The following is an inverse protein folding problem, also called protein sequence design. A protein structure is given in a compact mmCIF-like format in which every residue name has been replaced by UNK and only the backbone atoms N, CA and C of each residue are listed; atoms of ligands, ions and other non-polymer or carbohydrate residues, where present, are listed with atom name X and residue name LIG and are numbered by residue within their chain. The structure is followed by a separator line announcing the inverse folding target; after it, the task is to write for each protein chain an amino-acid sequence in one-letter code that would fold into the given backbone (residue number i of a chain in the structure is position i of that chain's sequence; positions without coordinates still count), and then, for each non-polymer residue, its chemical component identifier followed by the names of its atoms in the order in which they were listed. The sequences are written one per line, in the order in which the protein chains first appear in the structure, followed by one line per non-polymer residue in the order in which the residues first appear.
data_IF_884706303010
#
_entry.id   IF_884706303010
#
_cell.length_a   1.000
_cell.length_b   1.000
_cell.length_c   1.000
_cell.angle_alpha   90.00
_cell.angle_beta   90.00
_cell.angle_gamma   90.00
#
_symmetry.space_group_name_H-M   'P 1'
#
loop_
_entity.id
_entity.type
_entity.pdbx_description
1 polymer ?
#
# COMPACT_ATOMS: atom_id res chain seq x y z
N UNK A 1 -18.17 -10.16 9.67
CA UNK A 1 -16.58 -10.24 9.11
C UNK A 1 -16.55 -9.46 7.60
N UNK A 2 -14.95 -9.48 7.42
CA UNK A 2 -14.85 -8.33 6.49
C UNK A 2 -14.83 -9.34 5.30
N UNK A 3 -15.11 -8.62 4.24
CA UNK A 3 -15.08 -9.43 2.90
C UNK A 3 -13.80 -9.31 2.30
N UNK A 4 -12.84 -8.31 2.92
CA UNK A 4 -11.52 -8.31 2.17
C UNK A 4 -10.61 -9.89 2.31
N UNK A 5 -10.78 -10.27 3.81
CA UNK A 5 -10.39 -11.60 3.81
C UNK A 5 -10.42 -12.93 2.91
N UNK A 6 -11.69 -12.66 1.58
CA UNK A 6 -12.00 -13.58 0.90
C UNK A 6 -11.52 -13.33 -0.77
N UNK A 7 -11.38 -11.65 -0.76
CA UNK A 7 -10.36 -11.32 -2.09
C UNK A 7 -9.53 -12.42 -2.89
N UNK A 8 -9.43 -13.17 -3.71
CA UNK A 8 -8.50 -13.89 -4.31
C UNK A 8 -7.26 -13.04 -4.78
N UNK A 9 -6.36 -13.13 -4.17
CA UNK A 9 -4.89 -12.50 -4.33
C UNK A 9 -4.16 -13.27 -5.07
N UNK A 10 -3.07 -12.80 -5.84
CA UNK A 10 -2.03 -13.73 -6.41
C UNK A 10 -0.71 -13.06 -5.45
N UNK A 11 0.25 -13.84 -4.99
CA UNK A 11 1.87 -13.93 -4.87
C UNK A 11 2.25 -13.16 -5.71
N UNK A 12 3.80 -12.41 -5.58
CA UNK A 12 4.78 -11.97 -6.92
C UNK A 12 5.00 -13.33 -7.10
N UNK A 13 5.20 -14.22 -6.52
CA UNK A 13 6.14 -15.90 -7.22
C UNK A 13 4.71 -16.62 -8.29
N UNK A 14 3.20 -16.09 -7.90
CA UNK A 14 2.20 -16.33 -8.69
C UNK A 14 1.13 -17.49 -7.73
N UNK A 15 1.60 -17.45 -6.82
CA UNK A 15 0.78 -18.55 -5.63
C UNK A 15 -0.23 -17.86 -5.06
N UNK A 16 -1.61 -18.65 -5.24
CA UNK A 16 -3.10 -18.03 -4.85
C UNK A 16 -2.83 -17.66 -3.24
N UNK A 17 -3.18 -17.17 -3.12
CA UNK A 17 -3.39 -15.97 -2.11
C UNK A 17 -4.64 -15.18 -1.39
N UNK A 18 -5.08 -15.23 0.07
CA UNK A 18 -6.05 -13.97 0.35
C UNK A 18 -5.55 -13.69 1.92
N UNK A 19 -5.93 -12.25 2.29
CA UNK A 19 -5.54 -11.66 3.25
C UNK A 19 -6.14 -12.78 4.47
N UNK A 20 -6.96 -13.28 4.61
CA UNK A 20 -7.44 -14.25 5.60
C UNK A 20 -6.51 -14.97 6.32
N UNK A 21 -5.29 -14.98 5.29
CA UNK A 21 -3.63 -15.78 5.59
C UNK A 21 -3.36 -14.73 7.03
N UNK A 22 -3.78 -13.28 6.54
CA UNK A 22 -3.25 -12.13 8.10
C UNK A 22 -3.92 -12.04 9.07
N UNK A 23 -5.57 -12.60 9.17
CA UNK A 23 -6.19 -12.80 9.80
C UNK A 23 -5.77 -12.75 11.14
N UNK A 24 -6.51 -11.59 12.33
CA UNK A 24 -5.89 -11.51 13.45
C UNK A 24 -4.64 -10.26 13.14
N UNK A 25 -4.14 -10.07 12.60
CA UNK A 25 -3.00 -9.14 12.20
C UNK A 25 -3.53 -7.97 11.80
N UNK A 26 -2.90 -6.65 12.10
CA UNK A 26 -2.85 -5.32 11.75
C UNK A 26 -1.95 -5.37 10.27
N UNK A 27 -3.17 -4.85 9.11
CA UNK A 27 -2.32 -5.27 7.95
C UNK A 27 -1.96 -3.50 7.54
N UNK A 28 -0.75 -3.18 6.89
CA UNK A 28 -0.28 -1.72 6.31
C UNK A 28 -0.56 -2.51 4.29
N UNK A 29 -1.35 -1.35 3.63
CA UNK A 29 -1.31 -2.25 2.26
C UNK A 29 -0.85 -0.81 1.76
N UNK A 30 -0.06 -1.20 1.07
CA UNK A 30 0.54 -0.24 0.06
C UNK A 30 0.80 -0.27 -1.39
N UNK A 31 0.28 -0.10 -2.20
CA UNK A 31 0.26 0.19 -3.54
C UNK A 31 2.15 0.61 -3.92
N UNK A 32 2.89 -0.09 -4.34
CA UNK A 32 4.46 -0.27 -4.51
C UNK A 32 4.56 0.24 -5.88
N UNK A 33 6.31 1.07 -6.90
CA UNK A 33 6.44 1.09 -7.55
C UNK A 33 7.97 0.84 -7.57
N UNK A 34 9.14 0.54 -8.55
CA UNK A 34 10.31 0.35 -8.53
C UNK A 34 10.84 1.45 -8.90
N UNK A 35 10.47 2.50 -9.96
CA UNK A 35 10.67 3.63 -10.58
C UNK A 35 10.33 5.19 -9.85
N UNK A 36 9.74 4.75 -9.04
CA UNK A 36 8.65 6.28 -8.37
C UNK A 36 9.82 7.19 -7.99
N UNK A 37 9.75 8.41 -7.60
CA UNK A 37 10.55 9.12 -6.28
C UNK A 37 10.49 8.64 -4.98
N UNK A 38 9.24 8.35 -4.71
CA UNK A 38 8.72 7.34 -3.68
C UNK A 38 9.36 6.17 -3.45
N UNK A 39 10.23 5.39 -4.23
CA UNK A 39 10.54 4.23 -4.21
C UNK A 39 11.45 3.99 -2.94
N UNK A 40 12.26 4.84 -2.23
CA UNK A 40 13.08 5.10 -1.40
C UNK A 40 12.03 4.59 0.52
N UNK A 41 11.02 4.80 0.00
CA UNK A 41 9.95 4.67 1.01
C UNK A 41 9.88 3.25 1.34
N UNK A 42 10.26 2.06 0.73
CA UNK A 42 10.62 0.81 0.63
C UNK A 42 11.63 0.38 1.96
N UNK A 43 12.39 1.46 2.24
CA UNK A 43 13.40 0.98 3.28
C UNK A 43 12.69 1.29 4.90
N UNK A 44 11.90 2.32 4.70
CA UNK A 44 11.27 2.73 5.80
C UNK A 44 9.89 1.68 6.02
N UNK A 45 9.00 0.80 4.60
CA UNK A 45 8.38 0.06 4.80
C UNK A 45 8.48 -1.05 5.77
N UNK A 46 10.04 -1.57 5.07
CA UNK A 46 10.43 -2.82 5.83
C UNK A 46 11.35 -2.37 7.18
N UNK A 47 11.70 -1.45 7.60
CA UNK A 47 12.04 -1.24 9.30
C UNK A 47 10.45 -1.28 9.85
N UNK A 48 9.36 -0.29 9.62
CA UNK A 48 8.10 -0.63 10.14
C UNK A 48 7.85 -2.06 10.51
N UNK A 49 7.95 -2.70 9.31
CA UNK A 49 7.04 -4.08 9.70
C UNK A 49 8.62 -4.84 10.56
N UNK A 50 9.88 -5.03 10.25
CA UNK A 50 10.83 -5.28 11.17
C UNK A 50 9.87 -5.13 12.95
N UNK A 51 10.13 -3.71 12.97
CA UNK A 51 9.82 -3.06 14.31
C UNK A 51 8.58 -3.57 15.08
N UNK A 52 7.20 -4.10 14.26
CA UNK A 52 6.20 -4.23 15.39
C UNK A 52 6.20 -5.90 14.54
N UNK A 53 6.28 -6.56 13.75
CA UNK A 53 6.08 -8.15 12.50
C UNK A 53 5.87 -8.59 14.18
N UNK A 54 6.75 -8.95 15.61
CA UNK A 54 6.26 -9.58 16.38
C UNK A 54 5.17 -8.94 17.28
N UNK A 55 4.30 -7.43 17.01
CA UNK A 55 2.93 -7.09 17.57
C UNK A 55 2.17 -7.36 17.21
N UNK A 56 2.18 -8.03 15.66
CA UNK A 56 1.17 -8.39 14.99
C UNK A 56 1.16 -7.29 13.66
N UNK A 57 1.77 -6.86 12.94
CA UNK A 57 1.78 -6.34 12.34
C UNK A 57 2.57 -6.48 11.48
N UNK A 58 1.68 -6.52 9.55
CA UNK A 58 2.70 -7.19 8.33
C UNK A 58 1.82 -6.15 7.37
N UNK A 59 3.07 -5.70 6.58
CA UNK A 59 3.13 -4.70 5.42
C UNK A 59 3.06 -5.67 3.91
N UNK A 60 1.67 -5.44 3.34
CA UNK A 60 1.38 -5.75 2.04
C UNK A 60 2.13 -4.92 1.27
N UNK A 61 2.55 -5.49 0.20
CA UNK A 61 2.87 -4.67 -0.98
C UNK A 61 2.45 -5.34 -2.20
N UNK A 62 1.72 -4.46 -2.75
CA UNK A 62 0.81 -4.09 -4.11
C UNK A 62 1.74 -3.46 -5.29
N UNK A 63 2.42 -3.99 -6.53
CA UNK A 63 2.78 -3.22 -7.39
C UNK A 63 1.94 -3.13 -8.46
N UNK A 64 1.74 -1.56 -8.95
CA UNK A 64 0.92 -0.82 -9.62
C UNK A 64 2.00 -0.17 -10.53
N UNK A 65 1.46 -0.17 -12.15
CA UNK A 65 1.64 0.55 -12.90
C UNK A 65 1.34 1.75 -13.18
N UNK A 66 0.03 1.76 -12.88
CA UNK A 66 -0.80 3.02 -13.04
C UNK A 66 -0.48 4.55 -13.21
N UNK A 67 0.58 4.54 -12.15
CA UNK A 67 1.29 6.10 -12.10
C UNK A 67 2.22 6.26 -12.62
N UNK A 68 2.46 6.76 -13.77
CA UNK A 68 3.71 7.43 -14.56
C UNK A 68 4.15 5.99 -15.29
N UNK A 69 3.75 4.87 -15.20
CA UNK A 69 4.16 3.58 -15.69
C UNK A 69 5.68 3.21 -15.15
N UNK A 70 5.65 3.41 -13.98
CA UNK A 70 6.59 3.34 -12.82
C UNK A 70 7.41 2.13 -12.31
N UNK A 71 5.93 0.66 -12.71
CA UNK A 71 6.39 -0.48 -12.59
C UNK A 71 6.12 -1.15 -13.46
N UNK A 72 7.14 -1.32 -14.72
CA UNK A 72 6.82 -1.62 -16.25
C UNK A 72 7.49 -3.00 -16.09
N UNK A 73 8.16 -3.41 -14.91
CA UNK A 73 8.76 -4.81 -15.04
C UNK A 73 7.94 -5.96 -14.74
N UNK A 74 8.07 -6.89 -14.95
CA UNK A 74 7.98 -8.49 -14.70
C UNK A 74 7.82 -8.50 -13.30
N UNK A 75 7.00 -9.63 -12.86
CA UNK A 75 6.92 -9.81 -11.17
C UNK A 75 7.95 -10.36 -10.81
N UNK A 76 8.97 -11.12 -11.67
CA UNK A 76 10.29 -11.85 -11.09
C UNK A 76 11.52 -10.71 -11.27
N UNK A 77 11.22 -9.64 -12.12
CA UNK A 77 12.44 -8.45 -11.92
C UNK A 77 12.00 -7.49 -10.69
N UNK A 78 10.63 -7.47 -10.49
CA UNK A 78 10.00 -6.81 -9.13
C UNK A 78 10.71 -7.29 -7.84
N UNK A 79 10.69 -8.73 -8.05
CA UNK A 79 11.24 -9.67 -7.04
C UNK A 79 12.61 -9.12 -6.39
N UNK A 80 13.57 -9.28 -7.72
CA UNK A 80 14.74 -9.39 -7.51
C UNK A 80 15.22 -7.89 -7.30
N UNK A 81 14.43 -6.48 -7.85
CA UNK A 81 15.02 -5.25 -7.25
C UNK A 81 14.71 -5.05 -6.25
N UNK A 82 13.39 -5.80 -4.82
CA UNK A 82 13.02 -5.08 -3.87
C UNK A 82 14.33 -6.12 -2.89
N UNK A 83 14.38 -7.02 -3.20
CA UNK A 83 15.31 -8.48 -2.24
C UNK A 83 16.81 -7.17 -2.87
N UNK A 84 17.21 -7.00 -3.86
CA UNK A 84 18.57 -6.70 -3.91
C UNK A 84 18.97 -4.99 -3.23
N UNK A 85 17.94 -4.26 -3.77
CA UNK A 85 17.88 -2.69 -2.88
C UNK A 85 17.62 -2.46 -1.99
N UNK A 86 16.57 -3.04 -1.49
CA UNK A 86 15.88 -2.95 0.09
C UNK A 86 15.69 -4.25 1.32
N UNK A 87 15.97 -5.24 0.90
CA UNK A 87 16.05 -6.44 1.26
C UNK A 87 14.45 -6.89 1.51
N UNK A 88 13.91 -6.50 1.08
CA UNK A 88 12.50 -6.57 1.57
C UNK A 88 11.76 -7.73 2.29
N UNK A 89 11.15 -8.10 3.10
CA UNK A 89 10.81 -9.54 3.55
C UNK A 89 9.27 -9.75 3.74
N UNK A 90 8.43 -8.23 3.87
CA UNK A 90 7.47 -8.34 3.90
C UNK A 90 6.70 -8.54 2.60
N UNK A 91 5.43 -9.64 2.34
CA UNK A 91 4.96 -10.11 1.46
C UNK A 91 4.19 -9.45 0.62
N UNK A 92 4.89 -9.67 -0.58
CA UNK A 92 4.70 -9.36 -2.00
C UNK A 92 3.72 -9.61 -2.77
N UNK A 93 2.68 -9.15 -3.64
CA UNK A 93 1.58 -9.75 -4.71
C UNK A 93 1.95 -9.37 -6.06
N UNK A 94 1.40 -9.78 -7.06
CA UNK A 94 1.21 -9.66 -8.21
C UNK A 94 1.22 -8.51 -8.74
N UNK A 95 1.36 -7.90 -9.46
CA UNK A 95 0.87 -6.27 -10.42
C UNK A 95 -0.58 -6.53 -10.40
N UNK A 96 -1.30 -5.19 -9.82
CA UNK A 96 -2.60 -4.52 -9.62
C UNK A 96 -2.68 -3.68 -10.47
N UNK A 97 -3.80 -3.56 -10.69
CA UNK A 97 -4.91 -1.87 -11.13
C UNK A 97 -5.83 -1.26 -9.66
N UNK A 98 -5.25 -0.18 -9.44
CA UNK A 98 -5.90 0.49 -8.22
C UNK A 98 -7.11 1.38 -8.76
N UNK A 99 -7.11 2.08 -9.86
CA UNK A 99 -7.94 3.05 -10.32
C UNK A 99 -8.65 2.48 -11.48
N UNK A 100 -9.55 2.85 -11.70
CA UNK A 100 -10.36 3.15 -13.07
C UNK A 100 -11.03 1.68 -13.32
N UNK A 101 -11.55 1.34 -14.30
CA UNK A 101 -12.72 0.32 -14.49
C UNK A 101 -12.06 -1.00 -14.12
N UNK A 102 -10.77 -1.39 -14.14
CA UNK A 102 -10.00 -2.51 -14.20
C UNK A 102 -9.99 -2.96 -12.81
N UNK A 103 -9.65 -1.46 -11.75
CA UNK A 103 -9.68 -1.77 -10.61
C UNK A 103 -9.76 -3.15 -9.57
N UNK A 104 -8.34 -3.50 -9.17
CA UNK A 104 -8.74 -4.44 -8.06
C UNK A 104 -9.63 -4.86 -7.69
N UNK A 105 -11.01 -5.98 -6.83
CA UNK A 105 -11.37 -5.90 -6.19
C UNK A 105 -11.09 -5.69 -4.76
N UNK A 106 -10.31 -5.55 -4.16
CA UNK A 106 -9.17 -5.69 -3.42
C UNK A 106 -8.78 -3.97 -3.02
N UNK A 107 -8.52 -2.76 -3.88
CA UNK A 107 -8.49 -1.60 -3.93
C UNK A 107 -9.62 -0.59 -3.94
N UNK A 108 -11.24 -1.76 -4.72
CA UNK A 108 -12.38 -0.96 -4.83
C UNK A 108 -13.09 -1.39 -2.93
N UNK A 109 -12.79 -2.53 -2.59
CA UNK A 109 -13.36 -2.24 -0.83
C UNK A 109 -12.75 -1.60 -0.04
N UNK A 110 -11.19 -1.30 -0.65
CA UNK A 110 -10.56 -0.37 0.36
C UNK A 110 -10.72 1.11 0.34
N UNK A 111 -11.44 1.84 -0.77
CA UNK A 111 -11.51 3.01 -1.49
C UNK A 111 -13.08 3.40 -0.90
N UNK A 112 -13.71 2.00 -0.96
CA UNK A 112 -14.84 2.07 -0.55
C UNK A 112 -15.00 2.87 1.13
N UNK A 113 -14.22 2.18 1.37
CA UNK A 113 -14.19 1.89 3.16
C UNK A 113 -13.46 3.62 3.52
N UNK A 114 -12.76 4.15 2.95
CA UNK A 114 -12.11 5.03 3.21
C UNK A 114 -11.71 5.87 2.01
N UNK A 115 -12.79 6.80 1.60
CA UNK A 115 -12.58 7.33 0.50
C UNK A 115 -11.80 8.45 0.63
N UNK A 116 -11.12 9.36 1.50
CA UNK A 116 -10.24 10.28 1.85
C UNK A 116 -8.76 9.52 2.64
N UNK A 117 -7.59 10.18 1.80
CA UNK A 117 -6.77 10.32 2.49
C UNK A 117 -6.18 10.92 3.39
N UNK A 118 -5.52 10.58 4.57
CA UNK A 118 -4.89 12.27 5.38
C UNK A 118 -3.80 12.22 4.75
N UNK A 119 -3.28 13.41 4.50
CA UNK A 119 -2.20 14.10 4.22
C UNK A 119 -0.89 14.51 5.55
N UNK A 120 0.39 14.35 4.49
CA UNK A 120 1.21 15.19 5.69
C UNK A 120 1.00 16.49 5.97
N UNK A 121 1.39 16.89 6.99
CA UNK A 121 1.39 18.02 7.40
C UNK A 121 2.48 18.56 6.62
N UNK A 122 2.04 19.87 5.76
CA UNK A 122 2.32 21.18 4.82
C UNK A 122 2.78 20.29 4.00
N UNK A 123 2.08 19.53 3.78
CA UNK A 123 1.92 18.38 2.24
C UNK A 123 1.58 19.63 0.75
N UNK A 124 2.57 19.41 -0.17
CA UNK A 124 2.00 19.98 -1.16
C UNK A 124 1.76 19.43 -2.51
N UNK A 125 2.11 17.97 -1.85
CA UNK A 125 1.97 17.08 -3.08
C UNK A 125 1.23 16.73 -3.83
N UNK A 126 -0.11 17.11 -3.82
CA UNK A 126 -1.77 17.45 -4.23
C UNK A 126 -1.27 18.53 -5.88
N UNK A 127 -0.69 18.92 -5.34
CA UNK A 127 -0.51 20.96 -5.96
C UNK A 127 0.49 20.36 -6.73
N UNK A 128 1.43 19.32 -6.74
CA UNK A 128 2.88 18.58 -7.64
C UNK A 128 2.21 17.87 -8.40
N UNK A 129 1.25 17.31 -8.09
CA UNK A 129 0.65 16.56 -8.79
C UNK A 129 -0.11 17.36 -10.34
N UNK A 130 -1.26 18.28 -9.94
CA UNK A 130 -1.92 19.10 -10.54
C UNK A 130 -1.01 20.02 -11.51
N UNK A 131 -0.31 20.23 -11.01
CA UNK A 131 0.96 21.13 -12.07
C UNK A 131 1.27 20.03 -12.98
N UNK A 132 1.64 18.93 -13.14
CA UNK A 132 1.77 18.46 -13.78
C UNK A 132 0.87 17.45 -15.15
N UNK A 133 -0.37 17.89 -14.44
CA UNK A 133 -1.50 17.10 -15.45
C UNK A 133 -1.95 15.48 -14.64
N UNK A 134 -1.13 15.38 -13.52
CA UNK A 134 -1.07 14.06 -13.18
C UNK A 134 -2.37 14.06 -11.45
N UNK A 135 -3.34 14.81 -11.34
CA UNK A 135 -4.45 15.09 -10.42
C UNK A 135 -5.17 13.30 -11.10
N UNK A 136 -5.73 12.82 -10.03
CA UNK A 136 -6.49 11.60 -10.27
C UNK A 136 -8.20 12.20 -10.56
N UNK A 137 -8.90 11.57 -11.77
CA UNK A 137 -9.94 11.77 -12.02
C UNK A 137 -11.28 12.26 -11.22
N UNK A 138 -11.30 11.04 -10.00
CA UNK A 138 -12.16 10.64 -9.32
C UNK A 138 -11.09 11.30 -7.55
N UNK A 139 -11.74 12.16 -6.73
CA UNK A 139 -11.04 12.44 -5.26
C UNK A 139 -11.21 11.35 -4.52
N UNK A 140 -11.73 10.24 -4.77
CA UNK A 140 -11.40 9.04 -3.68
C UNK A 140 -10.46 8.57 -4.46
N UNK A 141 -10.05 8.11 -5.58
CA UNK A 141 -9.13 7.55 -6.31
C UNK A 141 -7.72 7.34 -5.42
N UNK A 142 -6.84 6.40 -5.89
CA UNK A 142 -5.34 6.51 -5.30
C UNK A 142 -4.48 7.81 -5.96
N UNK A 143 -4.00 7.78 -5.22
CA UNK A 143 -3.56 9.57 -5.58
C UNK A 143 -2.00 9.52 -6.17
N UNK A 144 -1.71 8.28 -5.75
CA UNK A 144 -0.38 7.84 -6.87
C UNK A 144 0.67 6.72 -5.65
N UNK A 145 1.59 6.08 -6.29
CA UNK A 145 2.58 5.29 -5.90
C UNK A 145 2.61 5.48 -4.33
N UNK A 146 2.67 4.63 -3.25
CA UNK A 146 2.67 4.88 -1.77
C UNK A 146 1.92 5.16 -1.23
N UNK A 147 0.95 4.94 -1.63
CA UNK A 147 -0.51 5.37 -1.05
C UNK A 147 -0.67 4.48 0.14
N UNK A 148 -1.21 4.58 1.86
CA UNK A 148 -1.26 3.29 2.46
C UNK A 148 -2.31 3.59 2.82
N UNK A 149 -3.06 2.30 2.72
CA UNK A 149 -4.14 1.77 3.95
C UNK A 149 -3.73 1.14 5.05
N UNK A 150 -4.34 1.25 6.17
CA UNK A 150 -4.66 0.42 7.55
C UNK A 150 -5.65 -0.23 7.63
N UNK A 151 -5.62 -1.50 8.03
CA UNK A 151 -6.24 -2.27 8.39
C UNK A 151 -6.07 -2.97 9.61
N UNK A 152 -7.36 -3.22 10.70
CA UNK A 152 -7.50 -3.66 11.49
C UNK A 152 -7.71 -4.69 12.03
N UNK A 153 -7.15 -5.34 13.20
CA UNK A 153 -7.03 -7.15 13.45
C UNK A 153 -8.72 -7.57 12.63
N UNK A 154 -9.70 -6.94 13.16
CA UNK A 154 -11.24 -7.42 12.37
C UNK A 154 -11.12 -7.35 11.03
N UNK A 155 -10.42 -6.57 9.98
CA UNK A 155 -10.67 -6.29 8.66
C UNK A 155 -10.85 -5.06 8.21
N UNK A 156 -11.57 -4.39 9.40
CA UNK A 156 -11.79 -2.93 9.16
C UNK A 156 -10.50 -2.50 8.56
N UNK A 157 -11.14 -1.16 8.04
CA UNK A 157 -10.11 -0.33 7.17
C UNK A 157 -10.37 0.95 7.88
N UNK A 158 -9.24 1.10 9.03
CA UNK A 158 -9.39 2.03 9.97
C UNK A 158 -8.97 3.70 9.60
N UNK A 159 -8.05 3.43 8.60
CA UNK A 159 -7.08 4.60 8.07
C UNK A 159 -6.62 4.78 7.01
N UNK A 160 -6.39 5.79 5.86
CA UNK A 160 -5.69 5.81 4.76
C UNK A 160 -5.01 7.15 4.84
N UNK A 161 -3.71 6.91 4.41
CA UNK A 161 -2.62 8.20 4.20
C UNK A 161 -2.00 8.37 3.13
N UNK A 162 -1.79 9.67 2.68
CA UNK A 162 -1.70 9.93 1.15
C UNK A 162 -0.20 9.33 0.74
N UNK A 163 0.51 9.64 -0.76
CA UNK A 163 1.60 8.95 -0.97
C UNK A 163 2.99 9.48 -0.02
N UNK A 164 2.99 10.65 0.18
CA UNK A 164 4.18 11.20 1.22
C UNK A 164 3.99 11.43 2.48
N UNK A 165 3.00 10.51 2.63
CA UNK A 165 3.13 10.65 4.42
C UNK A 165 4.06 9.38 4.48
N UNK A 166 5.23 9.43 4.97
CA UNK A 166 6.59 8.73 4.90
C UNK A 166 6.02 7.32 5.86
N UNK A 167 6.69 6.29 6.14
CA UNK A 167 6.42 5.10 7.11
C UNK A 167 7.08 5.48 8.27
N UNK A 168 8.23 6.32 8.54
CA UNK A 168 8.19 7.25 10.09
C UNK A 168 7.55 7.78 10.27
N UNK A 169 6.57 9.02 9.58
CA UNK A 169 5.58 10.18 10.00
C UNK A 169 5.37 9.25 11.31
N UNK A 170 5.16 10.28 12.10
CA UNK A 170 4.41 10.45 13.56
C UNK A 170 2.78 9.79 13.56
N UNK A 171 2.19 10.12 12.76
CA UNK A 171 0.54 10.05 12.12
C UNK A 171 0.62 8.62 12.04
N UNK A 172 1.14 8.21 11.03
CA UNK A 172 1.09 6.84 10.27
C UNK A 172 1.07 6.37 12.01
N UNK A 173 2.33 5.99 12.39
CA UNK A 173 3.04 5.69 13.52
C UNK A 173 2.20 5.22 14.59
N UNK A 174 1.40 6.10 15.03
CA UNK A 174 0.28 6.44 15.85
C UNK A 174 -0.67 5.36 15.70
N UNK A 175 -1.40 5.76 14.27
CA UNK A 175 -2.17 5.09 13.90
C UNK A 175 -1.69 2.81 14.24
N UNK A 176 -0.96 3.36 13.34
CA UNK A 176 -0.83 1.47 13.23
C UNK A 176 -0.75 1.07 14.80
N UNK A 177 0.02 1.82 16.06
CA UNK A 177 0.29 1.51 17.83
C UNK A 177 -1.30 1.21 18.06
N UNK A 178 -2.23 2.66 17.86
CA UNK A 178 -3.20 2.17 18.21
C UNK A 178 -4.22 0.79 17.36
N UNK A 179 -4.02 0.74 16.35
CA UNK A 179 -4.57 -0.76 16.20
C UNK A 179 -3.86 -2.06 16.54
N UNK A 180 -2.89 -1.91 16.51
CA UNK A 180 -1.72 -2.95 17.40
C UNK A 180 -2.68 -2.98 19.15
N UNK A 181 -2.59 -2.61 19.36
CA UNK A 181 -3.71 -2.54 21.34
C UNK A 181 -2.36 -2.27 22.17
#
# INVERSE_FOLDING_TARGET
MSTLFDIPLHRLEGQDATLGEYQGKVMLIVNVASQCGLTPQYAGLEKLFEQYEARGLVVLGFPCNDFGAQEPGSEAEIADFCQRNYGVRFPMFEKVEVNREARHPLYRELIAAQPQARQAEGSTFGDKLAQHGLSPKNPSDVMWNFEKFLVGRDGAVVARFAPDVKPDDPALVAAIEAALG
#
